data_IF_309731117407
#
_entry.id   IF_309731117407
#
_cell.length_a   1.000
_cell.length_b   1.000
_cell.length_c   1.000
_cell.angle_alpha   90.00
_cell.angle_beta   90.00
_cell.angle_gamma   90.00
#
_symmetry.space_group_name_H-M   'P 1'
#
loop_
_entity.id
_entity.type
_entity.pdbx_description
1 polymer ?
#
# COMPACT_ATOMS: atom_id res chain seq x y z
N UNK A 1 5.88 2.27 21.35
CA UNK A 1 6.24 1.30 20.69
C UNK A 1 5.65 1.78 19.39
N UNK A 2 6.58 1.02 18.07
CA UNK A 2 6.48 1.31 17.18
C UNK A 2 5.42 0.02 16.92
N UNK A 3 4.46 0.67 16.28
CA UNK A 3 2.88 -0.15 15.50
C UNK A 3 3.15 -0.32 14.01
N UNK A 4 2.79 -1.99 13.61
CA UNK A 4 2.65 -2.02 12.20
C UNK A 4 1.73 -1.49 12.18
N UNK A 5 1.17 -0.70 11.25
CA UNK A 5 -0.03 -0.49 10.41
C UNK A 5 -0.34 -1.14 9.33
N UNK A 6 -2.11 -1.15 9.17
CA UNK A 6 -2.63 -2.30 8.42
C UNK A 6 -2.69 -1.73 6.79
N UNK A 7 -1.42 -1.59 6.22
CA UNK A 7 -1.91 -1.59 4.48
C UNK A 7 -1.10 -3.02 4.08
N UNK A 8 -1.78 -2.82 3.35
CA UNK A 8 -1.21 -4.28 2.39
C UNK A 8 -0.71 -3.72 0.95
N UNK A 9 -0.92 -2.31 0.61
CA UNK A 9 -0.01 -1.43 -0.81
C UNK A 9 0.07 -0.33 -0.26
N UNK A 10 1.00 0.49 -0.84
CA UNK A 10 1.37 1.55 -0.64
C UNK A 10 1.34 2.41 -2.57
N UNK A 11 0.43 2.46 -3.14
CA UNK A 11 0.57 3.48 -4.49
C UNK A 11 1.14 4.84 -4.26
N UNK A 12 2.57 4.80 -4.84
CA UNK A 12 3.14 6.16 -4.67
C UNK A 12 2.91 7.05 -5.95
N UNK A 13 3.22 8.59 -5.99
CA UNK A 13 2.43 9.17 -7.00
C UNK A 13 3.68 10.18 -6.48
N UNK A 14 4.13 10.68 -8.05
CA UNK A 14 5.06 11.90 -8.09
C UNK A 14 4.42 13.37 -7.79
N UNK A 15 2.98 13.28 -8.19
CA UNK A 15 2.35 14.38 -8.32
C UNK A 15 1.28 14.49 -7.20
N UNK A 16 1.37 13.60 -6.33
CA UNK A 16 0.02 13.01 -5.23
C UNK A 16 0.72 14.15 -3.98
N UNK A 17 -0.16 15.41 -3.76
CA UNK A 17 0.17 16.05 -2.41
C UNK A 17 -0.08 15.38 -1.11
N UNK A 18 -1.03 14.43 -1.14
CA UNK A 18 -1.93 13.80 0.19
C UNK A 18 -1.64 12.30 -0.35
N UNK A 19 -1.54 11.66 0.98
CA UNK A 19 -2.04 10.33 1.20
C UNK A 19 -3.40 9.81 1.67
N UNK A 20 -4.06 9.21 1.30
CA UNK A 20 -5.53 8.76 1.12
C UNK A 20 -5.33 7.21 1.65
N UNK A 21 -6.11 6.92 2.54
CA UNK A 21 -6.49 5.78 3.14
C UNK A 21 -7.99 5.37 2.22
N UNK A 22 -7.68 3.42 1.28
CA UNK A 22 -8.33 3.54 1.25
C UNK A 22 -8.74 1.72 1.55
N UNK A 23 -10.10 1.23 1.25
CA UNK A 23 -10.28 0.22 1.65
C UNK A 23 -10.83 -0.38 0.40
N UNK A 24 -10.31 -1.54 0.22
CA UNK A 24 -10.65 -2.24 -1.07
C UNK A 24 -10.91 -3.55 -0.83
N UNK A 25 -12.47 -3.78 -1.37
CA UNK A 25 -12.86 -6.02 -1.13
C UNK A 25 -12.90 -6.25 -2.25
N UNK A 26 -12.72 -7.40 -2.16
CA UNK A 26 -12.79 -8.35 -3.44
C UNK A 26 -13.33 -9.77 -3.11
N UNK A 27 -13.73 -10.73 -4.11
CA UNK A 27 -14.01 -12.19 -3.37
C UNK A 27 -12.95 -12.92 -4.26
N UNK A 28 -12.69 -13.68 -3.10
CA UNK A 28 -11.18 -14.56 -3.33
C UNK A 28 -12.14 -15.88 -3.29
N UNK A 29 -12.00 -16.92 -4.29
CA UNK A 29 -12.32 -17.95 -4.66
C UNK A 29 -11.19 -19.03 -4.22
N UNK A 30 -11.55 -19.72 -3.19
CA UNK A 30 -10.14 -21.10 -3.21
C UNK A 30 -10.85 -22.32 -4.19
N UNK A 31 -9.93 -22.18 -5.01
CA UNK A 31 -9.66 -23.15 -6.06
C UNK A 31 -10.16 -24.83 -5.27
N UNK A 32 -9.52 -25.60 -4.15
CA UNK A 32 -9.93 -26.25 -3.43
C UNK A 32 -11.33 -26.99 -2.84
N UNK A 33 -11.01 -25.32 -2.01
CA UNK A 33 -12.68 -25.49 -1.36
C UNK A 33 -14.03 -25.15 -2.00
N UNK A 34 -13.91 -24.75 -3.41
CA UNK A 34 -15.19 -23.65 -3.84
C UNK A 34 -16.57 -22.88 -3.32
N UNK A 35 -14.92 -22.36 -1.86
CA UNK A 35 -15.68 -21.32 -0.86
C UNK A 35 -15.25 -19.92 -1.28
N UNK A 36 -16.43 -19.35 -1.59
CA UNK A 36 -15.84 -17.28 -1.90
C UNK A 36 -15.95 -17.40 -0.28
N UNK A 37 -14.61 -15.98 -0.18
CA UNK A 37 -14.37 -15.36 1.25
C UNK A 37 -14.40 -13.59 0.57
N UNK A 38 -14.85 -13.22 0.96
CA UNK A 38 -14.90 -11.40 1.03
C UNK A 38 -13.29 -11.71 2.02
N UNK A 39 -12.30 -10.81 1.01
CA UNK A 39 -11.34 -10.28 1.50
C UNK A 39 -11.61 -8.72 1.55
N UNK A 40 -10.73 -8.45 2.32
CA UNK A 40 -10.86 -6.85 2.66
C UNK A 40 -9.29 -5.98 2.55
N UNK A 41 -8.87 -5.21 2.37
CA UNK A 41 -7.15 -4.64 2.03
C UNK A 41 -7.25 -3.48 2.43
N UNK A 42 -6.45 -2.63 2.98
CA UNK A 42 -6.05 -0.99 3.01
C UNK A 42 -4.55 -0.76 2.08
N UNK A 43 -5.48 -0.08 1.11
CA UNK A 43 -3.90 0.75 0.62
C UNK A 43 -3.99 2.31 1.05
N UNK A 44 -2.29 2.84 0.99
CA UNK A 44 -2.36 4.02 1.19
C UNK A 44 -1.68 4.70 -0.25
N UNK A 45 -2.61 5.61 -0.81
CA UNK A 45 -1.95 6.43 -2.14
C UNK A 45 -2.19 7.57 -2.17
N UNK A 46 -0.53 8.00 -2.59
CA UNK A 46 -0.75 9.31 -2.66
C UNK A 46 -1.39 10.01 -4.06
N UNK A 47 -2.26 10.63 -3.81
CA UNK A 47 -3.27 12.06 -4.53
C UNK A 47 -3.48 12.79 -3.77
N UNK A 48 -4.41 14.11 -4.99
CA UNK A 48 -4.44 15.51 -4.82
C UNK A 48 -6.42 15.34 -4.42
N UNK A 49 -6.70 14.20 -4.05
CA UNK A 49 -8.61 14.17 -3.98
C UNK A 49 -9.44 12.85 -3.71
N UNK A 50 -10.11 12.79 -3.47
CA UNK A 50 -10.99 11.22 -3.46
C UNK A 50 -11.18 10.67 -4.89
N UNK A 51 -11.49 11.66 -6.15
CA UNK A 51 -11.36 10.98 -6.90
C UNK A 51 -10.48 10.81 -7.82
N UNK A 52 -9.53 11.67 -8.01
CA UNK A 52 -7.86 11.31 -8.11
C UNK A 52 -7.42 9.84 -7.61
N UNK A 53 -7.45 9.41 -5.79
CA UNK A 53 -7.51 8.52 -5.19
C UNK A 53 -8.41 6.83 -6.07
N UNK A 54 -9.61 6.90 -6.51
CA UNK A 54 -10.10 6.28 -7.16
C UNK A 54 -9.51 5.95 -8.68
N UNK A 55 -9.34 6.68 -9.52
CA UNK A 55 -8.96 6.89 -10.49
C UNK A 55 -7.55 6.04 -10.75
N UNK A 56 -6.86 6.37 -9.97
CA UNK A 56 -5.49 5.68 -9.67
C UNK A 56 -5.55 3.96 -8.95
N UNK A 57 -6.91 3.80 -8.10
CA UNK A 57 -6.55 2.40 -8.05
C UNK A 57 -7.88 1.61 -8.71
N UNK A 58 -8.42 2.53 -9.89
CA UNK A 58 -8.90 1.75 -11.22
C UNK A 58 -7.86 1.54 -12.21
N UNK A 59 -6.66 2.30 -12.35
CA UNK A 59 -5.69 1.99 -13.22
C UNK A 59 -4.81 1.13 -12.57
N UNK A 60 -4.91 1.28 -11.15
CA UNK A 60 -3.34 -0.21 -10.63
C UNK A 60 -4.60 -1.38 -10.48
N UNK A 61 -5.33 -2.10 -10.12
CA UNK A 61 -6.27 -2.74 -10.46
C UNK A 61 -7.07 -3.36 -11.39
N UNK A 62 -6.86 -2.83 -12.85
CA UNK A 62 -7.23 -2.83 -13.82
C UNK A 62 -6.71 -3.98 -14.35
N UNK A 63 -5.81 -4.59 -14.21
CA UNK A 63 -5.00 -6.13 -14.01
C UNK A 63 -5.18 -7.06 -13.99
N UNK A 64 -6.06 -6.80 -12.61
CA UNK A 64 -6.27 -8.12 -11.64
C UNK A 64 -7.57 -8.53 -12.39
N UNK A 65 -7.63 -9.99 -12.44
CA UNK A 65 -8.97 -10.39 -13.05
C UNK A 65 -10.20 -10.65 -12.30
N UNK A 66 -9.90 -10.39 -10.66
CA UNK A 66 -11.20 -10.39 -9.86
C UNK A 66 -11.69 -8.81 -9.37
N UNK A 67 -12.66 -9.18 -9.57
CA UNK A 67 -13.55 -7.91 -9.76
C UNK A 67 -13.28 -7.01 -8.02
N UNK A 68 -13.08 -6.00 -7.75
CA UNK A 68 -12.87 -5.25 -6.99
C UNK A 68 -14.27 -4.10 -6.85
N UNK A 69 -14.08 -3.88 -5.06
CA UNK A 69 -15.08 -2.60 -4.97
C UNK A 69 -14.33 -1.66 -4.20
N UNK A 70 -14.09 -0.42 -4.28
CA UNK A 70 -13.89 0.70 -3.18
C UNK A 70 -14.80 0.72 -2.16
N UNK A 71 -14.22 0.08 -1.18
CA UNK A 71 -15.50 0.06 -0.08
C UNK A 71 -15.71 1.97 0.54
N UNK A 72 -14.09 2.85 0.84
CA UNK A 72 -13.73 3.18 1.80
C UNK A 72 -12.61 4.24 1.05
N UNK A 73 -12.87 5.57 1.08
CA UNK A 73 -11.61 6.64 1.23
C UNK A 73 -12.02 7.35 1.86
N UNK A 74 -10.39 7.92 2.30
CA UNK A 74 -10.18 9.20 3.61
C UNK A 74 -9.08 9.49 3.71
N UNK A 75 -8.59 10.69 3.55
CA UNK A 75 -7.65 11.62 3.79
C UNK A 75 -7.02 10.80 4.99
N UNK A 76 -5.29 10.23 5.28
CA UNK A 76 -4.79 9.47 5.60
C UNK A 76 -3.93 10.69 6.66
N UNK A 77 -3.83 10.37 7.80
CA UNK A 77 -2.71 11.25 8.73
C UNK A 77 -1.41 11.19 8.49
N UNK A 78 -0.87 10.11 7.41
CA UNK A 78 0.28 10.08 7.08
C UNK A 78 0.47 11.09 6.36
N UNK A 79 1.98 11.35 6.76
CA UNK A 79 2.71 12.94 5.90
C UNK A 79 3.45 12.68 4.82
N UNK A 80 4.30 11.52 4.84
CA UNK A 80 5.00 11.14 3.86
C UNK A 80 5.63 9.81 4.59
N UNK A 81 6.07 8.97 3.40
CA UNK A 81 6.27 7.57 2.95
C UNK A 81 7.88 7.37 3.14
N UNK A 82 8.41 6.53 3.67
CA UNK A 82 10.38 6.65 3.21
C UNK A 82 10.38 5.13 3.33
N UNK A 83 10.83 5.19 2.11
CA UNK A 83 11.09 3.29 1.98
C UNK A 83 12.38 2.86 2.90
N UNK A 84 12.41 1.88 3.66
CA UNK A 84 13.10 1.55 4.27
C UNK A 84 14.52 0.87 3.56
N UNK A 85 14.18 0.77 2.29
CA UNK A 85 15.77 0.04 1.63
C UNK A 85 15.00 0.29 -0.38
N UNK A 86 15.79 1.54 -0.01
CA UNK A 86 16.17 2.02 -1.64
C UNK A 86 17.72 1.36 -2.29
N UNK A 87 17.32 1.06 -3.22
CA UNK A 87 18.08 -0.08 -4.26
C UNK A 87 19.95 0.87 -3.81
N UNK A 88 19.45 2.36 -3.68
CA UNK A 88 20.83 2.94 -3.34
C UNK A 88 21.46 2.51 -1.66
N UNK A 89 20.64 2.14 -0.95
CA UNK A 89 21.34 1.91 0.61
C UNK A 89 21.70 0.12 0.17
N UNK A 90 21.40 -0.75 -0.52
CA UNK A 90 21.66 -1.91 -0.51
C UNK A 90 23.11 -2.75 -0.37
N UNK A 91 24.20 -1.79 -0.91
CA UNK A 91 25.90 -1.80 -0.89
C UNK A 91 26.90 -1.02 -0.56
N UNK A 92 26.05 -0.14 0.85
CA UNK A 92 27.14 0.50 1.64
C UNK A 92 27.54 -0.52 2.70
N UNK A 93 28.64 -0.98 2.21
CA UNK A 93 29.50 -1.94 3.60
C UNK A 93 29.53 -0.84 4.73
N UNK A 94 29.72 -1.82 5.90
CA UNK A 94 29.14 -1.54 7.18
C UNK A 94 30.55 -0.75 7.33
N UNK A 95 30.85 0.42 7.84
CA UNK A 95 32.30 0.60 7.59
C UNK A 95 33.29 0.41 9.05
N UNK A 96 34.34 -0.34 8.91
CA UNK A 96 35.20 -0.74 9.79
C UNK A 96 35.14 -0.28 11.49
N UNK A 97 35.05 0.99 11.47
CA UNK A 97 34.68 1.17 12.66
C UNK A 97 33.08 1.12 13.63
N UNK A 98 32.08 0.76 13.01
CA UNK A 98 30.87 0.45 13.82
C UNK A 98 30.73 -1.43 14.26
N UNK A 99 30.87 -1.41 15.30
CA UNK A 99 30.88 -2.88 16.31
C UNK A 99 29.20 -2.52 16.61
N UNK A 100 28.47 -4.03 15.84
CA UNK A 100 27.26 -4.12 16.82
C UNK A 100 26.85 -4.12 18.12
N UNK A 101 25.95 -3.72 18.70
CA UNK A 101 25.83 -2.74 19.74
C UNK A 101 25.23 -4.47 20.68
N UNK A 102 25.52 -4.59 21.72
CA UNK A 102 24.98 -5.66 21.97
C UNK A 102 24.12 -5.25 23.35
#
# INVERSE_FOLDING_TARGET
GISKANFSEVLDAEDGQFWYKAKIGWEDVDEKSSRTSKVSQYFLVAANGVMDTCERLEGYLSSMLTAFDIDAVSLSNVLDVFPLFSEETEDEPIPDNLKPVE
#
